data_IF_900563179583
#
_entry.id   IF_900563179583
#
_cell.length_a   1.000
_cell.length_b   1.000
_cell.length_c   1.000
_cell.angle_alpha   90.00
_cell.angle_beta   90.00
_cell.angle_gamma   90.00
#
_symmetry.space_group_name_H-M   'P 1'
#
loop_
_entity.id
_entity.type
_entity.pdbx_description
1 polymer ?
#
# COMPACT_ATOMS: atom_id res chain seq x y z
N UNK A 1 1.80 -4.82 -11.01
CA UNK A 1 3.23 -3.64 -11.42
C UNK A 1 3.82 -3.76 -9.87
N UNK A 2 5.14 -4.39 -9.22
CA UNK A 2 5.84 -3.80 -8.31
C UNK A 2 5.99 -2.55 -7.47
N UNK A 3 5.57 -2.69 -6.28
CA UNK A 3 5.95 -1.52 -5.10
C UNK A 3 6.46 -2.10 -4.02
N UNK A 4 7.75 -0.95 -3.82
CA UNK A 4 8.41 -0.86 -2.46
C UNK A 4 7.50 -0.01 -1.74
N UNK A 5 7.80 -0.65 -0.55
CA UNK A 5 6.48 0.26 0.84
C UNK A 5 7.27 0.52 1.97
N UNK A 6 7.92 1.52 2.40
CA UNK A 6 8.71 2.37 3.60
C UNK A 6 7.74 2.58 4.75
N UNK A 7 8.55 1.98 5.76
CA UNK A 7 7.92 3.03 6.90
C UNK A 7 8.52 4.08 7.10
N UNK A 8 7.69 5.17 7.92
CA UNK A 8 8.27 6.52 8.35
C UNK A 8 10.04 6.32 8.81
N UNK A 9 10.93 7.38 7.97
CA UNK A 9 12.08 7.59 8.27
C UNK A 9 13.30 6.53 8.08
N UNK A 10 12.51 5.34 7.31
CA UNK A 10 13.20 4.14 7.25
C UNK A 10 13.54 3.97 5.65
N UNK A 11 14.68 4.38 4.64
CA UNK A 11 15.16 4.43 3.48
C UNK A 11 15.17 2.83 3.06
N UNK A 12 15.40 1.80 3.76
CA UNK A 12 14.99 0.43 3.08
C UNK A 12 13.76 -0.17 2.83
N UNK A 13 13.29 -0.60 1.81
CA UNK A 13 11.78 -1.44 1.72
C UNK A 13 11.60 -2.12 2.87
N UNK A 14 10.31 -2.11 3.84
CA UNK A 14 9.85 -2.74 4.57
C UNK A 14 9.24 -4.09 3.74
N UNK A 15 8.60 -3.87 2.88
CA UNK A 15 8.19 -4.88 1.80
C UNK A 15 8.33 -5.03 0.26
N UNK A 16 8.35 -5.82 -0.52
CA UNK A 16 8.38 -5.90 -1.49
C UNK A 16 6.52 -6.20 -2.25
N UNK A 17 5.34 -5.29 -2.95
CA UNK A 17 4.04 -5.24 -3.68
C UNK A 17 4.16 -5.60 -4.71
N UNK A 18 3.14 -6.92 -5.12
CA UNK A 18 2.77 -6.51 -6.18
C UNK A 18 1.20 -5.85 -6.46
N UNK A 19 1.44 -5.16 -6.78
CA UNK A 19 0.21 -3.82 -6.47
C UNK A 19 -0.59 -3.81 -8.21
N UNK A 20 -1.87 -3.79 -7.50
CA UNK A 20 -2.70 -2.94 -9.15
C UNK A 20 -3.36 -1.63 -8.07
N UNK A 21 -3.54 -0.43 -8.93
CA UNK A 21 -4.14 0.38 -8.58
C UNK A 21 -5.67 0.43 -9.44
N UNK A 22 -6.50 0.83 -8.41
CA UNK A 22 -7.92 1.11 -8.66
C UNK A 22 -8.34 2.76 -8.08
N UNK A 23 -8.63 3.78 -8.94
CA UNK A 23 -9.31 5.02 -9.22
C UNK A 23 -10.87 4.49 -8.48
N UNK A 24 -11.34 4.91 -7.24
CA UNK A 24 -12.53 5.16 -7.00
C UNK A 24 -13.05 6.37 -6.96
N UNK A 25 -14.01 6.79 -8.52
CA UNK A 25 -14.85 7.75 -8.33
C UNK A 25 -16.46 7.59 -8.53
N UNK A 26 -16.47 7.45 -7.13
CA UNK A 26 -18.38 7.89 -7.12
C UNK A 26 -18.55 9.25 -6.97
N UNK A 27 -20.15 9.19 -7.59
CA UNK A 27 -20.39 10.42 -7.88
C UNK A 27 -20.80 11.00 -6.61
N UNK A 28 -20.61 12.46 -6.37
CA UNK A 28 -20.97 13.00 -4.95
C UNK A 28 -20.02 12.60 -3.78
N UNK A 29 -18.92 11.79 -3.90
CA UNK A 29 -17.47 11.62 -3.03
C UNK A 29 -16.84 12.42 -2.75
N UNK A 30 -16.90 13.61 -1.79
CA UNK A 30 -16.06 14.25 -2.02
C UNK A 30 -14.29 13.94 -1.69
N UNK A 31 -14.44 12.61 -1.22
CA UNK A 31 -13.22 11.68 -0.40
C UNK A 31 -12.94 10.88 -2.00
N UNK A 32 -12.75 11.48 -3.29
CA UNK A 32 -12.08 10.99 -4.13
C UNK A 32 -10.55 9.86 -3.71
N UNK A 33 -11.13 8.89 -3.79
CA UNK A 33 -9.84 7.55 -3.08
C UNK A 33 -9.18 7.17 -3.95
N UNK A 34 -8.10 6.98 -4.31
CA UNK A 34 -7.16 6.22 -5.18
C UNK A 34 -6.85 5.11 -4.05
N UNK A 35 -7.25 3.88 -4.52
CA UNK A 35 -6.84 2.84 -3.77
C UNK A 35 -5.96 1.87 -4.65
N UNK A 36 -4.93 1.26 -4.13
CA UNK A 36 -4.00 0.25 -4.44
C UNK A 36 -4.26 -1.08 -3.52
N UNK A 37 -4.67 -2.28 -4.25
CA UNK A 37 -5.23 -3.32 -3.86
C UNK A 37 -3.87 -3.89 -4.07
N UNK A 38 -2.55 -4.67 -3.10
CA UNK A 38 -1.85 -5.53 -3.09
C UNK A 38 -1.95 -6.87 -2.89
N UNK A 39 -0.79 -7.61 -3.36
CA UNK A 39 -0.37 -9.12 -2.74
C UNK A 39 1.22 -9.26 -2.45
N UNK A 40 1.84 -10.04 -1.15
CA UNK A 40 2.76 -9.98 -1.18
C UNK A 40 2.85 -11.35 -0.33
N UNK A 41 4.46 -11.99 -1.03
CA UNK A 41 4.18 -13.57 0.04
C UNK A 41 4.98 -13.07 1.04
N UNK A 42 4.89 -13.65 1.84
CA UNK A 42 5.67 -13.04 3.11
C UNK A 42 7.30 -14.03 3.26
N UNK A 43 8.44 -13.33 3.38
CA UNK A 43 9.40 -13.85 4.12
C UNK A 43 10.21 -12.93 5.15
N UNK A 44 9.47 -12.42 6.10
CA UNK A 44 9.89 -11.26 7.10
C UNK A 44 9.37 -9.92 7.87
N UNK A 45 8.31 -10.86 9.16
CA UNK A 45 7.63 -9.82 9.89
C UNK A 45 7.03 -9.36 9.18
N UNK A 46 5.70 -9.22 9.63
CA UNK A 46 4.55 -8.80 10.40
C UNK A 46 4.87 -6.76 10.77
N UNK A 47 5.31 -6.39 9.89
CA UNK A 47 5.97 -4.85 9.95
C UNK A 47 4.71 -3.56 9.86
N UNK A 48 4.10 -4.38 8.84
CA UNK A 48 3.03 -3.08 7.99
C UNK A 48 1.63 -2.96 8.69
N UNK A 49 1.04 -3.99 9.60
CA UNK A 49 0.25 -3.91 10.39
C UNK A 49 0.46 -3.39 12.03
N UNK A 50 1.41 -3.00 12.22
CA UNK A 50 2.08 -2.81 13.15
C UNK A 50 1.56 -0.85 12.87
N UNK A 51 2.00 -0.35 11.85
CA UNK A 51 1.92 1.05 11.13
C UNK A 51 0.56 1.16 10.47
N UNK A 52 -0.83 0.80 10.53
CA UNK A 52 -1.88 1.06 10.36
C UNK A 52 -2.19 2.32 10.11
N UNK A 53 -2.14 2.85 11.41
CA UNK A 53 -2.19 4.30 12.29
C UNK A 53 -1.03 5.71 11.17
N UNK A 54 0.10 5.12 10.56
CA UNK A 54 0.92 5.62 10.05
C UNK A 54 1.28 5.57 9.16
N UNK A 55 0.84 7.24 8.20
CA UNK A 55 1.40 6.70 6.57
C UNK A 55 2.73 6.43 6.54
N UNK A 56 2.69 5.72 5.51
CA UNK A 56 3.76 4.88 4.73
C UNK A 56 3.58 5.76 3.59
N UNK A 57 5.07 5.37 2.77
CA UNK A 57 5.63 5.57 1.41
C UNK A 57 5.75 5.10 0.61
N UNK A 58 4.95 4.83 -0.85
CA UNK A 58 5.05 3.84 -1.66
C UNK A 58 5.80 4.00 -3.10
N UNK A 59 6.71 3.34 -3.06
CA UNK A 59 7.14 3.68 -4.40
C UNK A 59 6.87 2.49 -5.37
N UNK A 60 6.21 3.20 -6.67
CA UNK A 60 5.72 2.01 -7.95
C UNK A 60 6.94 1.77 -8.91
N UNK A 61 7.10 0.85 -9.55
CA UNK A 61 7.87 0.49 -10.47
C UNK A 61 8.33 1.02 -11.49
N UNK A 62 7.28 2.07 -12.01
CA UNK A 62 7.27 3.58 -12.89
C UNK A 62 7.83 4.54 -12.14
N UNK A 63 8.65 4.67 -11.65
CA UNK A 63 9.14 5.87 -10.78
C UNK A 63 8.21 6.76 -9.54
N UNK A 64 6.82 6.17 -9.61
CA UNK A 64 5.71 7.30 -8.80
C UNK A 64 6.12 7.15 -7.60
N UNK A 65 5.56 8.14 -7.00
CA UNK A 65 5.86 7.70 -5.00
C UNK A 65 5.01 8.94 -4.85
N UNK A 66 4.25 8.34 -3.42
CA UNK A 66 3.06 8.52 -3.10
C UNK A 66 2.82 7.85 -1.49
N UNK A 67 2.40 8.79 -0.47
CA UNK A 67 1.60 8.65 0.83
C UNK A 67 0.86 7.99 0.98
N UNK A 68 0.83 6.63 1.34
CA UNK A 68 -0.22 5.88 1.72
C UNK A 68 -0.71 5.28 2.98
N UNK A 69 -1.89 4.86 3.40
CA UNK A 69 -2.64 4.14 4.78
C UNK A 69 -2.77 3.45 4.59
N UNK A 70 -2.49 2.18 5.52
CA UNK A 70 -3.21 0.66 5.12
C UNK A 70 -4.33 0.84 5.06
N UNK A 71 -5.65 0.51 4.69
CA UNK A 71 -7.04 0.89 5.20
C UNK A 71 -7.69 -0.85 5.64
N UNK A 72 -6.51 -2.32 4.87
CA UNK A 72 -7.61 -3.12 4.79
C UNK A 72 -6.27 -3.94 4.48
N UNK A 73 -5.87 -5.48 5.19
CA UNK A 73 -5.24 -6.57 5.13
C UNK A 73 -5.70 -7.78 5.51
N UNK A 74 -5.64 -9.04 4.98
CA UNK A 74 -6.16 -10.79 5.38
C UNK A 74 -4.83 -11.17 4.55
N UNK A 75 -4.72 -12.12 5.35
CA UNK A 75 -4.26 -13.71 4.73
C UNK A 75 -4.99 -14.66 4.20
N UNK A 76 -4.93 -15.22 3.11
CA UNK A 76 -5.37 -15.74 2.28
C UNK A 76 -4.80 -17.45 2.74
N UNK A 77 -6.11 -18.46 2.00
CA UNK A 77 -5.76 -19.95 2.66
C UNK A 77 -4.41 -20.80 2.86
N UNK A 78 -3.54 -20.07 1.56
CA UNK A 78 -2.09 -20.45 1.08
C UNK A 78 -1.33 -19.45 1.15
N UNK A 79 -1.07 -19.00 2.69
CA UNK A 79 -0.32 -17.93 3.41
C UNK A 79 -0.27 -16.84 2.44
N UNK A 80 -0.66 -16.31 1.69
CA UNK A 80 -0.63 -15.16 0.60
C UNK A 80 -1.27 -13.69 1.48
N UNK A 81 -0.31 -12.34 1.36
CA UNK A 81 -1.04 -11.71 2.14
C UNK A 81 -1.93 -10.56 1.13
N UNK A 82 -3.35 -10.15 1.33
CA UNK A 82 -3.70 -9.47 0.51
C UNK A 82 -4.36 -8.15 1.25
N UNK A 83 -4.18 -7.30 0.94
CA UNK A 83 -4.38 -5.71 1.37
C UNK A 83 -4.93 -4.46 0.56
N UNK A 84 -5.16 -3.91 1.05
CA UNK A 84 -5.71 -2.48 0.59
C UNK A 84 -5.00 -1.18 0.99
N UNK A 85 -4.50 0.26 0.54
CA UNK A 85 -3.74 0.85 0.65
C UNK A 85 -4.44 2.19 0.42
N UNK A 86 -4.73 3.48 1.11
CA UNK A 86 -5.28 4.19 0.54
C UNK A 86 -4.39 5.06 -0.03
N UNK A 87 -4.49 6.04 -0.95
CA UNK A 87 -3.35 7.21 -1.21
C UNK A 87 -3.86 8.19 -0.41
N UNK A 88 -3.20 8.69 0.41
CA UNK A 88 -3.32 10.41 1.03
C UNK A 88 -2.34 11.46 1.04
N UNK A 89 -1.55 11.08 -0.01
CA UNK A 89 -0.82 12.49 -0.56
C UNK A 89 -1.01 12.60 -1.80
N UNK A 90 0.10 13.54 -2.44
CA UNK A 90 -0.33 13.62 -3.96
C UNK A 90 0.80 12.68 -4.89
N UNK A 91 0.96 12.24 -6.30
CA UNK A 91 1.53 11.08 -6.67
C UNK A 91 3.23 12.44 -7.10
N UNK A 92 4.21 12.04 -6.61
CA UNK A 92 5.48 12.60 -7.55
C UNK A 92 5.75 11.84 -8.74
#
# INVERSE_FOLDING_TARGET
MKGELFLPESDKPAAVLDCKIAEYRKPGDPDHSIRITYTYQERGKKMIELHKDTPLRLRLEDGRETSVRLQYQSITPDGRIIGVLRVVGEWS
#
